data_IF_462537158484
#
_entry.id   IF_462537158484
#
_cell.length_a   1.000
_cell.length_b   1.000
_cell.length_c   1.000
_cell.angle_alpha   90.00
_cell.angle_beta   90.00
_cell.angle_gamma   90.00
#
_symmetry.space_group_name_H-M   'P 1'
#
loop_
_entity.id
_entity.type
_entity.pdbx_description
1 polymer ?
#
# COMPACT_ATOMS: atom_id res chain seq x y z
N UNK A 1 52.25 -59.15 85.70
CA UNK A 1 51.13 -58.56 85.40
C UNK A 1 51.47 -57.33 84.87
N UNK A 2 52.51 -56.54 85.30
CA UNK A 2 52.57 -54.92 84.53
C UNK A 2 52.22 -55.09 82.95
N UNK A 3 53.01 -55.93 82.01
CA UNK A 3 53.27 -55.85 81.03
C UNK A 3 51.42 -56.04 80.26
N UNK A 4 50.71 -56.20 80.70
CA UNK A 4 48.93 -56.41 80.15
C UNK A 4 48.48 -54.88 80.67
N UNK A 5 49.03 -53.92 81.45
CA UNK A 5 48.61 -52.96 81.70
C UNK A 5 48.84 -51.87 80.67
N UNK A 6 50.56 -52.15 80.43
CA UNK A 6 50.96 -50.98 79.01
C UNK A 6 50.19 -51.16 77.98
N UNK A 7 50.28 -52.64 77.77
CA UNK A 7 49.85 -53.15 75.98
C UNK A 7 48.45 -52.22 76.46
N UNK A 8 47.31 -52.42 77.58
CA UNK A 8 45.93 -51.81 77.86
C UNK A 8 46.00 -50.21 77.36
N UNK A 9 47.10 -49.21 77.77
CA UNK A 9 47.34 -48.02 78.06
C UNK A 9 47.04 -47.88 76.71
N UNK A 10 48.03 -48.41 75.98
CA UNK A 10 48.64 -47.99 74.74
C UNK A 10 47.85 -48.00 73.58
N UNK A 11 47.04 -49.41 73.67
CA UNK A 11 45.84 -49.29 72.82
C UNK A 11 44.80 -48.41 73.10
N UNK A 12 44.13 -48.04 74.09
CA UNK A 12 43.24 -46.79 74.61
C UNK A 12 43.88 -45.41 73.96
N UNK A 13 45.46 -45.44 74.13
CA UNK A 13 45.61 -44.33 73.34
C UNK A 13 45.32 -44.02 72.07
N UNK A 14 45.96 -45.11 71.20
CA UNK A 14 45.68 -45.39 70.05
C UNK A 14 44.33 -45.52 69.29
N UNK A 15 43.19 -46.04 70.10
CA UNK A 15 42.09 -45.31 70.19
C UNK A 15 41.26 -44.46 70.24
N UNK A 16 42.06 -43.56 71.07
CA UNK A 16 41.96 -41.97 70.69
C UNK A 16 42.47 -40.63 69.94
N UNK A 17 43.80 -41.23 69.45
CA UNK A 17 44.44 -40.64 68.40
C UNK A 17 43.34 -41.15 67.17
N UNK A 18 42.78 -42.49 66.60
CA UNK A 18 42.19 -42.70 65.61
C UNK A 18 40.48 -42.20 66.16
N UNK A 19 40.21 -41.79 67.09
CA UNK A 19 39.09 -41.37 67.37
C UNK A 19 38.72 -39.70 67.37
N UNK A 20 39.85 -39.08 67.78
CA UNK A 20 40.36 -37.81 66.93
C UNK A 20 40.52 -37.43 65.50
N UNK A 21 41.04 -38.03 64.96
CA UNK A 21 41.32 -38.14 63.68
C UNK A 21 39.85 -38.37 62.49
N UNK A 22 39.04 -39.15 63.20
CA UNK A 22 37.75 -39.55 62.45
C UNK A 22 36.83 -38.40 62.80
N UNK A 23 37.09 -37.69 63.67
CA UNK A 23 35.72 -36.78 64.34
C UNK A 23 36.09 -35.85 63.27
N UNK A 24 37.67 -34.87 63.10
CA UNK A 24 37.98 -33.79 62.25
C UNK A 24 37.88 -34.37 60.37
N UNK A 25 37.75 -35.38 60.73
CA UNK A 25 37.33 -35.97 58.80
C UNK A 25 36.12 -35.86 58.58
N UNK A 26 35.31 -36.15 59.99
CA UNK A 26 33.42 -35.84 59.56
C UNK A 26 33.56 -34.47 59.82
N UNK A 27 33.94 -33.81 60.36
CA UNK A 27 33.33 -31.98 60.53
C UNK A 27 33.82 -31.20 58.94
N UNK A 28 35.09 -31.97 58.71
CA UNK A 28 35.25 -31.15 56.82
C UNK A 28 34.34 -31.51 56.07
N UNK A 29 34.23 -32.93 55.92
CA UNK A 29 32.74 -32.86 55.29
C UNK A 29 31.40 -32.00 55.51
N UNK A 30 31.15 -32.33 56.39
CA UNK A 30 29.40 -31.42 57.26
C UNK A 30 30.32 -30.02 56.39
N UNK A 31 31.12 -29.31 56.71
CA UNK A 31 31.57 -27.74 56.26
C UNK A 31 31.54 -27.57 54.81
N UNK A 32 32.06 -28.87 54.15
CA UNK A 32 31.77 -28.84 52.79
C UNK A 32 30.54 -29.06 52.32
N UNK A 33 29.75 -29.63 52.85
CA UNK A 33 28.32 -29.67 52.48
C UNK A 33 27.22 -28.37 52.50
N UNK A 34 27.79 -27.58 53.86
CA UNK A 34 26.80 -26.54 54.11
C UNK A 34 27.36 -25.45 53.36
N UNK A 35 28.34 -25.33 52.51
CA UNK A 35 29.20 -24.68 51.78
C UNK A 35 28.92 -24.66 50.71
N UNK A 36 28.80 -25.74 50.15
CA UNK A 36 28.25 -26.12 48.48
C UNK A 36 26.25 -25.62 48.66
N UNK A 37 26.37 -26.41 49.75
CA UNK A 37 24.24 -25.39 49.97
C UNK A 37 24.33 -24.14 50.03
N UNK A 38 25.44 -23.45 50.56
CA UNK A 38 24.67 -21.37 50.36
C UNK A 38 25.20 -21.39 48.99
N UNK A 39 26.27 -22.08 48.26
CA UNK A 39 26.38 -21.70 47.18
C UNK A 39 25.66 -21.96 46.10
N UNK A 40 24.67 -22.80 46.29
CA UNK A 40 23.05 -23.28 45.74
C UNK A 40 22.28 -22.21 45.64
N UNK A 41 22.04 -21.26 46.93
CA UNK A 41 21.23 -20.06 47.59
C UNK A 41 21.67 -19.62 47.05
N UNK A 42 23.02 -18.42 46.51
CA UNK A 42 23.37 -17.85 46.24
C UNK A 42 23.22 -17.87 44.98
N UNK A 43 23.27 -18.78 43.92
CA UNK A 43 22.92 -18.96 42.60
C UNK A 43 21.61 -18.94 42.34
N UNK A 44 20.75 -19.20 42.81
CA UNK A 44 19.69 -19.11 42.90
C UNK A 44 18.88 -17.99 43.06
N UNK A 45 19.60 -17.25 43.91
CA UNK A 45 19.39 -15.99 44.08
C UNK A 45 19.91 -14.52 43.40
N UNK A 46 21.14 -15.33 42.62
CA UNK A 46 21.86 -14.40 41.25
C UNK A 46 20.76 -14.87 40.20
N UNK A 47 20.35 -15.61 40.08
CA UNK A 47 19.49 -16.00 38.64
C UNK A 47 17.94 -15.68 38.86
N UNK A 48 17.62 -15.62 40.00
CA UNK A 48 15.96 -14.92 39.94
C UNK A 48 16.31 -13.14 39.95
N UNK A 49 17.36 -12.71 40.31
CA UNK A 49 17.74 -10.97 40.15
C UNK A 49 17.58 -10.73 38.36
N UNK A 50 18.83 -12.20 38.23
CA UNK A 50 18.95 -11.42 36.57
C UNK A 50 17.37 -11.99 35.71
N UNK A 51 16.42 -12.85 36.27
CA UNK A 51 15.48 -13.04 35.54
C UNK A 51 14.33 -11.82 35.47
N UNK A 52 14.74 -11.07 36.93
CA UNK A 52 13.33 -10.06 37.18
C UNK A 52 14.37 -8.36 36.18
N UNK A 53 15.66 -8.19 36.34
CA UNK A 53 15.99 -7.45 35.63
C UNK A 53 15.66 -7.33 34.17
N UNK A 54 15.63 -8.86 33.62
CA UNK A 54 15.45 -8.60 31.73
C UNK A 54 13.75 -8.74 31.79
N UNK A 55 12.86 -9.34 32.88
CA UNK A 55 11.47 -8.97 33.17
C UNK A 55 11.22 -7.49 32.72
N UNK A 56 11.81 -6.91 33.45
CA UNK A 56 11.44 -5.26 33.63
C UNK A 56 11.95 -4.45 32.35
N UNK A 57 13.10 -4.82 31.70
CA UNK A 57 14.06 -4.81 30.31
C UNK A 57 12.77 -4.92 29.26
N UNK A 58 12.02 -5.95 29.19
CA UNK A 58 11.11 -6.49 27.99
C UNK A 58 9.62 -5.79 28.36
N UNK A 59 9.34 -5.20 29.69
CA UNK A 59 8.48 -4.39 29.73
C UNK A 59 8.20 -3.09 29.39
N UNK A 60 9.48 -2.24 29.56
CA UNK A 60 9.84 -0.91 28.49
C UNK A 60 9.43 -1.62 27.03
N UNK A 61 10.23 -2.43 26.64
CA UNK A 61 9.91 -2.42 24.82
C UNK A 61 9.28 -3.11 24.71
N UNK A 62 7.92 -3.87 25.41
CA UNK A 62 6.86 -4.11 24.78
C UNK A 62 6.03 -2.85 24.70
N UNK A 63 5.98 -1.94 25.94
CA UNK A 63 5.39 -0.67 25.97
C UNK A 63 5.64 0.16 24.91
N UNK A 64 7.08 0.50 24.95
CA UNK A 64 7.47 1.15 23.50
C UNK A 64 6.87 0.73 21.45
N UNK A 65 7.49 -0.74 22.11
CA UNK A 65 6.47 -1.32 21.05
C UNK A 65 5.13 -1.34 20.30
N UNK A 66 4.54 -1.31 21.46
CA UNK A 66 2.96 -1.31 21.41
C UNK A 66 2.05 0.58 20.82
N UNK A 67 3.13 1.06 21.36
CA UNK A 67 2.82 2.66 21.18
C UNK A 67 2.64 2.55 19.68
N UNK A 68 4.41 2.68 18.96
CA UNK A 68 4.70 2.76 17.96
C UNK A 68 3.62 1.64 16.68
N UNK A 69 3.48 0.00 17.08
CA UNK A 69 2.39 -0.04 16.05
C UNK A 69 1.16 0.28 15.95
N UNK A 70 0.51 0.50 17.47
CA UNK A 70 -0.67 1.53 17.41
C UNK A 70 -0.84 2.58 16.46
N UNK A 71 0.01 3.53 17.26
CA UNK A 71 0.20 4.67 16.77
C UNK A 71 -0.01 4.40 14.67
N UNK A 72 0.66 3.67 14.12
CA UNK A 72 1.37 3.54 13.01
C UNK A 72 -0.13 2.71 12.12
N UNK A 73 -0.53 2.40 12.56
CA UNK A 73 -2.14 1.47 12.82
C UNK A 73 -3.45 2.57 12.49
N UNK A 74 -3.39 3.32 13.49
CA UNK A 74 -4.01 4.45 13.25
C UNK A 74 -3.93 5.42 11.97
N UNK A 75 -2.62 5.66 12.17
CA UNK A 75 -2.25 6.33 10.70
C UNK A 75 -2.85 5.78 9.64
N UNK A 76 -2.49 4.54 8.99
CA UNK A 76 -2.88 3.52 8.06
C UNK A 76 -4.60 3.48 7.94
N UNK A 77 -5.01 3.36 8.76
CA UNK A 77 -6.55 3.56 8.78
C UNK A 77 -7.24 4.83 8.34
N UNK A 78 -6.88 5.74 8.59
CA UNK A 78 -6.92 6.91 8.56
C UNK A 78 -6.92 7.51 6.98
N UNK A 79 -5.65 6.88 6.82
CA UNK A 79 -5.02 7.33 5.17
C UNK A 79 -6.02 6.62 4.23
N UNK A 80 -6.19 5.41 4.83
CA UNK A 80 -6.79 4.46 3.84
C UNK A 80 -8.90 4.46 3.72
N UNK A 81 -8.95 5.26 4.71
CA UNK A 81 -10.54 6.14 4.84
C UNK A 81 -10.09 7.41 3.49
N UNK A 82 -9.30 7.96 4.08
CA UNK A 82 -8.86 9.42 3.09
C UNK A 82 -8.89 9.04 1.51
N UNK A 83 -8.04 7.45 0.84
CA UNK A 83 -8.48 6.97 -0.13
C UNK A 83 -9.35 7.19 -0.38
N UNK A 84 -10.47 6.38 0.11
CA UNK A 84 -11.52 5.82 0.03
C UNK A 84 -12.48 7.19 -0.60
N UNK A 85 -12.28 8.07 0.64
CA UNK A 85 -13.39 9.19 -0.02
C UNK A 85 -13.30 10.21 -0.58
N UNK A 86 -11.52 10.20 -1.56
CA UNK A 86 -11.15 10.41 -2.50
C UNK A 86 -11.43 9.72 -3.74
N UNK A 87 -11.73 8.58 -3.67
CA UNK A 87 -11.75 8.00 -4.92
C UNK A 87 -13.13 7.83 -4.80
N UNK A 88 -14.18 7.80 -4.25
CA UNK A 88 -15.96 8.00 -4.22
C UNK A 88 -16.14 9.70 -4.64
N UNK A 89 -15.08 10.51 -4.10
CA UNK A 89 -15.57 12.25 -5.19
C UNK A 89 -14.84 12.13 -6.23
N UNK A 90 -13.75 11.31 -6.44
CA UNK A 90 -13.56 11.20 -8.58
C UNK A 90 -14.39 10.61 -9.28
N UNK A 91 -15.11 9.32 -8.37
CA UNK A 91 -16.01 8.55 -8.94
C UNK A 91 -17.23 9.52 -9.60
N UNK A 92 -17.44 10.60 -8.35
CA UNK A 92 -18.77 11.33 -8.23
C UNK A 92 -18.68 12.26 -9.78
N UNK A 93 -17.56 12.87 -9.70
CA UNK A 93 -16.77 13.94 -10.55
C UNK A 93 -16.84 13.20 -12.26
N UNK A 94 -16.41 12.05 -11.91
CA UNK A 94 -16.41 11.49 -13.52
C UNK A 94 -17.86 11.35 -14.14
N UNK A 95 -18.64 10.47 -13.20
CA UNK A 95 -20.00 10.48 -13.77
C UNK A 95 -20.93 11.63 -13.82
N UNK A 96 -20.94 12.35 -13.20
CA UNK A 96 -21.13 13.72 -12.97
C UNK A 96 -20.86 14.71 -14.19
N UNK A 97 -19.68 14.41 -15.20
CA UNK A 97 -19.23 15.00 -16.06
C UNK A 97 -20.08 14.92 -17.71
N UNK A 98 -20.40 15.81 -18.52
CA UNK A 98 -21.66 14.97 -19.71
C UNK A 98 -20.85 14.70 -20.97
N UNK A 99 -19.40 14.00 -20.93
CA UNK A 99 -18.42 13.49 -21.05
C UNK A 99 -19.00 11.53 -21.95
N UNK A 100 -17.98 11.57 -23.18
CA UNK A 100 -18.61 10.24 -23.59
C UNK A 100 -18.62 9.03 -23.09
N UNK A 101 -19.18 7.85 -23.30
CA UNK A 101 -19.14 6.65 -21.96
C UNK A 101 -18.24 6.18 -22.25
N UNK A 102 -17.50 5.82 -23.30
CA UNK A 102 -15.71 5.41 -22.88
C UNK A 102 -15.10 5.69 -22.73
N UNK A 103 -14.80 7.44 -22.69
CA UNK A 103 -14.14 8.31 -21.91
C UNK A 103 -13.80 8.39 -20.43
N UNK A 104 -15.57 8.02 -19.61
CA UNK A 104 -15.77 7.86 -17.89
C UNK A 104 -14.98 6.58 -18.08
N UNK A 105 -15.64 5.52 -18.44
CA UNK A 105 -15.31 4.08 -18.55
C UNK A 105 -13.89 4.01 -18.41
N UNK A 106 -12.87 4.44 -19.19
CA UNK A 106 -11.23 5.06 -19.45
C UNK A 106 -11.09 5.27 -17.68
N UNK A 107 -11.23 6.31 -17.44
CA UNK A 107 -11.36 6.99 -15.93
C UNK A 107 -11.49 6.46 -14.73
N UNK A 108 -12.33 5.44 -15.26
CA UNK A 108 -12.97 4.50 -13.33
C UNK A 108 -11.75 3.34 -13.32
N UNK A 109 -11.83 3.16 -15.05
CA UNK A 109 -10.65 1.98 -14.36
C UNK A 109 -9.43 2.14 -14.22
N UNK A 110 -8.77 3.46 -14.79
CA UNK A 110 -7.75 3.96 -14.20
C UNK A 110 -7.69 3.82 -12.40
N UNK A 111 -8.50 5.07 -12.33
CA UNK A 111 -8.54 4.93 -10.55
C UNK A 111 -8.83 3.44 -10.17
N UNK A 112 -9.51 2.67 -10.40
CA UNK A 112 -9.71 1.32 -9.92
C UNK A 112 -8.44 0.49 -9.69
N UNK A 113 -7.72 0.52 -10.57
CA UNK A 113 -6.34 -0.33 -11.05
C UNK A 113 -4.98 0.65 -10.24
N UNK A 114 -4.92 1.80 -9.83
CA UNK A 114 -4.14 2.59 -9.98
C UNK A 114 -4.40 3.47 -8.17
N UNK A 115 -5.42 3.00 -8.02
CA UNK A 115 -6.06 3.67 -6.64
C UNK A 115 -5.61 4.69 -6.47
N UNK A 116 -4.69 5.29 -5.00
CA UNK A 116 -4.34 6.37 -5.16
C UNK A 116 -3.61 7.67 -6.31
N UNK A 117 -2.58 6.52 -6.96
CA UNK A 117 -2.00 7.26 -8.38
C UNK A 117 -3.27 7.37 -9.23
N UNK A 118 -4.41 6.64 -9.39
CA UNK A 118 -5.07 7.04 -10.45
C UNK A 118 -5.90 8.24 -9.82
N UNK A 119 -6.27 8.75 -8.66
CA UNK A 119 -6.83 9.95 -8.46
C UNK A 119 -5.58 11.01 -9.01
N UNK A 120 -4.40 10.85 -8.74
CA UNK A 120 -3.09 12.23 -8.81
C UNK A 120 -3.16 11.96 -10.23
N UNK A 121 -3.33 11.18 -11.31
CA UNK A 121 -3.54 10.98 -13.15
C UNK A 121 -4.75 11.47 -13.29
N UNK A 122 -5.55 11.22 -12.75
CA UNK A 122 -7.02 12.39 -13.05
C UNK A 122 -6.63 13.87 -12.84
N UNK A 123 -6.52 14.12 -11.34
CA UNK A 123 -6.25 15.54 -11.54
C UNK A 123 -5.49 16.03 -12.03
N UNK A 124 -4.15 15.81 -12.30
CA UNK A 124 -3.22 16.34 -13.12
C UNK A 124 -3.46 16.18 -14.82
N UNK A 125 -4.11 14.98 -15.47
CA UNK A 125 -4.29 15.15 -16.87
C UNK A 125 -5.63 15.99 -17.05
N UNK A 126 -6.69 15.64 -16.39
CA UNK A 126 -8.31 16.09 -16.49
C UNK A 126 -7.86 17.46 -16.66
N UNK A 127 -6.93 18.72 -16.05
CA UNK A 127 -7.26 19.38 -16.55
C UNK A 127 -6.45 20.02 -17.90
N UNK A 128 -6.33 19.60 -18.61
CA UNK A 128 -5.49 19.58 -20.23
C UNK A 128 -6.44 19.25 -21.91
N UNK A 129 -7.50 18.30 -21.33
CA UNK A 129 -8.14 17.90 -22.50
C UNK A 129 -9.46 19.74 -22.37
N UNK A 130 -9.36 20.46 -21.84
CA UNK A 130 -10.38 21.62 -22.11
C UNK A 130 -9.34 22.72 -23.38
N UNK A 131 -8.00 22.33 -24.01
CA UNK A 131 -7.73 23.11 -24.95
C UNK A 131 -7.85 22.29 -26.63
N UNK A 132 -8.33 21.21 -26.64
CA UNK A 132 -8.07 20.70 -27.70
C UNK A 132 -9.17 20.89 -29.01
N UNK A 133 -10.29 20.75 -28.00
CA UNK A 133 -11.63 20.96 -28.46
C UNK A 133 -11.67 22.40 -29.35
N UNK A 134 -10.91 23.68 -28.27
CA UNK A 134 -10.89 25.08 -29.25
C UNK A 134 -9.99 24.97 -30.31
N UNK A 135 -8.75 24.03 -30.57
CA UNK A 135 -8.51 23.80 -31.63
C UNK A 135 -8.74 22.45 -32.78
N UNK A 136 -10.12 22.80 -32.71
CA UNK A 136 -10.61 21.65 -33.36
C UNK A 136 -11.25 22.76 -34.39
N UNK A 137 -11.51 23.99 -34.58
CA UNK A 137 -11.23 25.24 -35.42
C UNK A 137 -9.78 24.98 -36.50
N UNK A 138 -10.06 23.94 -38.07
CA UNK A 138 -9.28 24.13 -38.98
C UNK A 138 -9.63 25.65 -39.41
N UNK A 139 -7.82 26.03 -39.63
CA UNK A 139 -8.05 27.50 -39.86
C UNK A 139 -8.49 27.90 -41.32
N UNK A 140 -9.07 28.13 -42.01
CA UNK A 140 -9.86 28.69 -43.16
C UNK A 140 -8.27 29.53 -43.70
N UNK A 141 -7.56 28.65 -44.70
CA UNK A 141 -6.62 29.11 -45.35
C UNK A 141 -7.40 29.59 -46.80
N UNK A 142 -7.37 30.99 -46.63
CA UNK A 142 -7.47 32.09 -47.30
C UNK A 142 -6.27 32.13 -48.10
N UNK A 143 -5.86 31.72 -49.04
CA UNK A 143 -4.87 32.03 -50.54
C UNK A 143 -5.04 32.99 -51.56
N UNK A 144 -4.46 34.23 -51.68
CA UNK A 144 -5.00 35.16 -52.28
C UNK A 144 -5.02 34.57 -53.82
N UNK A 145 -5.39 35.75 -54.60
CA UNK A 145 -5.66 35.38 -56.04
C UNK A 145 -4.03 35.54 -56.83
N UNK A 146 -3.87 34.36 -58.22
CA UNK A 146 -3.08 34.87 -59.13
C UNK A 146 -3.86 34.45 -59.99
N UNK A 147 -3.79 35.21 -61.17
CA UNK A 147 -3.20 35.57 -62.38
C UNK A 147 -2.47 36.41 -63.12
N UNK A 148 -2.97 36.76 -64.65
CA UNK A 148 -2.91 36.13 -65.90
C UNK A 148 -1.42 35.37 -66.48
N UNK A 149 -1.32 35.06 -67.86
CA UNK A 149 -2.44 35.23 -68.90
C UNK A 149 -2.52 33.63 -69.75
N UNK A 150 -3.61 33.01 -70.27
CA UNK A 150 -3.90 33.51 -71.74
C UNK A 150 -2.44 32.91 -72.57
N UNK A 151 -3.12 31.71 -73.20
CA UNK A 151 -3.92 31.15 -74.32
C UNK A 151 -3.54 29.93 -73.95
N UNK A 152 -4.53 28.77 -75.13
CA UNK A 152 -5.47 28.87 -75.75
C UNK A 152 -6.81 27.68 -75.59
N UNK A 153 -6.58 27.42 -77.12
CA UNK A 153 -8.38 26.08 -77.23
C UNK A 153 -7.68 25.04 -78.39
N UNK A 154 -8.25 23.76 -78.27
CA UNK A 154 -9.15 23.41 -77.87
C UNK A 154 -9.58 22.52 -76.91
N UNK A 155 -10.78 21.27 -76.92
CA UNK A 155 -11.79 21.01 -77.03
C UNK A 155 -13.10 20.69 -76.70
N UNK A 156 -14.20 20.63 -76.74
CA UNK A 156 -14.97 20.02 -75.95
C UNK A 156 -15.35 18.97 -75.65
N UNK A 157 -16.40 18.38 -74.72
CA UNK A 157 -17.63 17.83 -74.70
C UNK A 157 -18.32 17.52 -73.76
N UNK A 158 -19.42 17.97 -73.54
CA UNK A 158 -20.70 18.50 -72.17
C UNK A 158 -21.88 17.81 -72.44
N UNK A 159 -22.36 17.14 -71.64
CA UNK A 159 -23.57 17.42 -71.39
C UNK A 159 -23.87 18.00 -69.86
N UNK A 160 -24.96 18.50 -69.77
CA UNK A 160 -25.34 18.85 -68.27
C UNK A 160 -26.69 18.88 -67.96
N UNK A 161 -27.01 18.32 -66.66
CA UNK A 161 -28.43 18.56 -66.25
C UNK A 161 -27.83 18.70 -64.61
N UNK A 162 -28.39 19.48 -63.69
CA UNK A 162 -29.54 20.64 -63.69
C UNK A 162 -30.46 20.17 -63.17
N UNK A 163 -30.84 19.61 -61.97
CA UNK A 163 -31.94 19.58 -60.80
C UNK A 163 -31.37 19.61 -59.26
N UNK A 164 -32.12 20.55 -58.42
CA UNK A 164 -33.18 20.11 -57.21
C UNK A 164 -31.30 19.67 -56.07
N UNK A 165 -31.63 20.73 -55.23
CA UNK A 165 -31.10 20.53 -53.97
C UNK A 165 -32.31 19.99 -52.98
N UNK A 166 -32.27 19.16 -52.27
CA UNK A 166 -33.46 18.38 -51.12
C UNK A 166 -33.65 19.03 -50.09
N UNK A 167 -34.68 19.41 -49.65
CA UNK A 167 -34.86 20.27 -48.65
C UNK A 167 -34.72 19.32 -47.50
N UNK A 168 -33.16 19.39 -46.74
CA UNK A 168 -32.89 18.43 -45.68
C UNK A 168 -34.20 18.90 -44.60
N UNK A 169 -34.85 17.57 -44.48
CA UNK A 169 -35.12 17.27 -42.73
C UNK A 169 -34.59 17.65 -41.51
N UNK A 170 -35.14 18.07 -40.67
CA UNK A 170 -34.15 17.87 -39.38
C UNK A 170 -34.87 16.94 -37.92
N UNK A 171 -33.80 16.22 -37.57
CA UNK A 171 -34.05 15.38 -36.63
C UNK A 171 -34.90 15.83 -35.60
N UNK A 172 -35.91 14.92 -35.13
CA UNK A 172 -36.95 14.70 -34.61
C UNK A 172 -36.65 14.90 -32.91
N UNK A 173 -35.29 14.37 -32.71
CA UNK A 173 -35.05 13.86 -30.97
C UNK A 173 -33.55 14.91 -31.08
N UNK A 174 -33.29 15.48 -32.05
CA UNK A 174 -32.25 17.08 -31.58
C UNK A 174 -32.00 17.87 -32.46
N UNK A 175 -32.92 18.25 -33.04
CA UNK A 175 -33.03 19.11 -34.08
C UNK A 175 -31.59 19.55 -35.66
N UNK A 176 -30.60 18.37 -35.64
CA UNK A 176 -29.83 18.08 -36.48
C UNK A 176 -30.28 18.13 -37.87
N UNK A 177 -29.58 18.86 -38.53
CA UNK A 177 -30.14 18.74 -40.06
C UNK A 177 -29.47 17.48 -41.06
N UNK A 178 -30.44 16.47 -41.65
CA UNK A 178 -30.37 15.33 -42.78
C UNK A 178 -30.64 15.58 -43.88
N UNK A 179 -29.62 14.84 -44.14
CA UNK A 179 -29.78 14.49 -45.99
C UNK A 179 -31.23 13.52 -46.09
N UNK A 180 -31.72 14.00 -47.47
CA UNK A 180 -32.83 12.76 -47.93
C UNK A 180 -32.49 11.62 -48.21
N UNK A 181 -33.10 10.77 -47.46
CA UNK A 181 -33.22 9.39 -47.65
C UNK A 181 -32.49 8.60 -46.49
N UNK A 182 -32.00 8.89 -45.41
CA UNK A 182 -30.96 8.42 -44.28
C UNK A 182 -32.01 8.09 -43.35
N UNK A 183 -32.07 6.73 -42.64
CA UNK A 183 -33.01 6.42 -42.12
C UNK A 183 -32.32 6.72 -40.68
N UNK A 184 -31.24 6.95 -40.20
CA UNK A 184 -30.60 7.34 -38.61
C UNK A 184 -29.92 8.35 -38.70
N UNK A 185 -30.26 8.95 -37.46
CA UNK A 185 -29.45 10.54 -37.02
C UNK A 185 -28.10 10.45 -36.95
N UNK A 186 -27.33 10.72 -37.59
CA UNK A 186 -25.66 10.47 -37.08
C UNK A 186 -25.11 11.20 -36.17
N UNK A 187 -26.10 12.53 -35.73
CA UNK A 187 -25.60 13.29 -34.39
C UNK A 187 -26.19 12.72 -33.07
N UNK A 188 -27.28 11.20 -33.28
CA UNK A 188 -27.67 11.07 -31.70
C UNK A 188 -28.14 9.77 -32.42
N UNK A 189 -27.99 9.18 -33.32
CA UNK A 189 -28.16 7.75 -33.28
C UNK A 189 -29.93 7.36 -33.29
N UNK A 190 -30.73 8.15 -33.19
CA UNK A 190 -32.13 8.28 -33.33
C UNK A 190 -32.66 7.57 -35.20
N UNK A 191 -33.50 6.70 -34.95
CA UNK A 191 -34.08 6.08 -36.05
C UNK A 191 -35.16 6.91 -36.55
N UNK A 192 -35.25 7.59 -38.15
CA UNK A 192 -35.84 8.41 -38.35
C UNK A 192 -36.65 7.82 -39.78
N UNK A 193 -38.10 7.89 -39.61
CA UNK A 193 -39.26 7.46 -40.06
C UNK A 193 -39.60 8.25 -41.62
#
# INVERSE_FOLDING_TARGET
MIKKRISMFLLSLFLLMVFSLLINAQTDIQQQIEDAQQQMEEQQRQFDEQYKANLLAMEEGVNTGVKIVGVWMVIVVILSIASLAAFIWALVNILSASNSTGWKILWVIVCFFFGLLGVIIYVLVGKKSRVKDAAGAQPVQAQPAQQPPAQEQPTQEQPAAEQAAPAGKFCSACGAKLDAGVSFCSGCGAQQS
#
